data_IF_096292953159
#
_entry.id   IF_096292953159
#
_cell.length_a   1.000
_cell.length_b   1.000
_cell.length_c   1.000
_cell.angle_alpha   90.00
_cell.angle_beta   90.00
_cell.angle_gamma   90.00
#
_symmetry.space_group_name_H-M   'P 1'
#
loop_
_entity.id
_entity.type
_entity.pdbx_description
1 polymer ?
#
# COMPACT_ATOMS: atom_id res chain seq x y z
N UNK A 1 -10.29 10.72 -0.24
CA UNK A 1 -9.07 10.14 -1.15
C UNK A 1 -8.03 11.30 -0.78
N UNK A 2 -6.81 10.66 -0.86
CA UNK A 2 -5.79 11.46 -0.54
C UNK A 2 -5.18 11.37 -2.25
N UNK A 3 -4.51 12.25 -3.32
CA UNK A 3 -3.89 11.88 -4.40
C UNK A 3 -2.56 12.46 -4.05
N UNK A 4 -1.17 11.88 -4.31
CA UNK A 4 0.15 12.40 -4.42
C UNK A 4 0.77 11.49 -5.63
N UNK A 5 1.97 11.99 -5.94
CA UNK A 5 3.17 11.53 -6.89
C UNK A 5 4.53 10.67 -6.32
N UNK A 6 4.71 9.98 -6.34
CA UNK A 6 6.18 8.99 -5.94
C UNK A 6 6.47 8.71 -7.64
N UNK A 7 7.95 9.93 -7.92
CA UNK A 7 8.46 9.52 -8.92
C UNK A 7 7.25 9.74 -10.09
N UNK A 8 7.29 8.53 -10.74
CA UNK A 8 6.81 8.53 -12.13
C UNK A 8 4.93 7.68 -11.72
N UNK A 9 4.95 7.56 -10.23
CA UNK A 9 3.68 7.21 -10.17
C UNK A 9 2.55 7.62 -9.67
N UNK A 10 1.73 8.05 -9.63
CA UNK A 10 0.21 8.50 -9.41
C UNK A 10 0.01 7.41 -8.51
N UNK A 11 -0.54 8.26 -6.99
CA UNK A 11 -0.67 7.36 -6.26
C UNK A 11 -2.07 7.78 -5.23
N UNK A 12 -3.51 7.26 -5.73
CA UNK A 12 -4.81 7.85 -4.93
C UNK A 12 -4.87 6.44 -3.39
N UNK A 13 -5.14 7.20 -2.89
CA UNK A 13 -5.25 6.47 -1.63
C UNK A 13 -6.77 6.65 -0.95
N UNK A 14 -7.06 5.76 -0.30
CA UNK A 14 -8.58 5.84 0.30
C UNK A 14 -8.26 4.86 1.54
N UNK A 15 -8.95 5.21 2.59
CA UNK A 15 -8.97 4.34 3.74
C UNK A 15 -10.82 4.23 4.00
N UNK A 16 -10.79 2.80 4.48
CA UNK A 16 -12.52 2.76 5.53
C UNK A 16 -12.10 1.62 6.33
N UNK A 17 -13.38 1.59 7.12
CA UNK A 17 -13.31 1.10 8.23
C UNK A 17 -12.54 -0.42 8.38
N UNK A 18 -12.52 -0.88 7.24
CA UNK A 18 -11.99 -2.88 6.76
C UNK A 18 -10.81 -2.37 6.36
N UNK A 19 -10.48 -1.57 5.68
CA UNK A 19 -8.92 -1.77 4.50
C UNK A 19 -8.10 -0.32 4.07
N UNK A 20 -7.35 -0.41 3.61
CA UNK A 20 -6.72 0.73 3.38
C UNK A 20 -6.11 0.44 1.79
N UNK A 21 -6.49 1.07 0.75
CA UNK A 21 -6.49 0.74 -0.36
C UNK A 21 -5.60 2.07 -1.06
N UNK A 22 -4.51 1.67 -1.86
CA UNK A 22 -3.63 2.42 -2.89
C UNK A 22 -4.22 2.08 -4.24
N UNK A 23 -4.62 3.07 -5.40
CA UNK A 23 -4.45 3.05 -6.68
C UNK A 23 -3.16 3.38 -6.84
N UNK A 24 -2.80 2.70 -7.81
CA UNK A 24 -0.94 3.35 -8.30
C UNK A 24 -1.12 3.26 -9.48
N UNK A 25 -1.00 4.18 -10.66
CA UNK A 25 -0.90 4.36 -12.17
C UNK A 25 0.06 4.62 -11.99
N UNK A 26 0.72 3.89 -13.51
CA UNK A 26 1.73 4.18 -14.39
C UNK A 26 1.45 4.35 -15.40
N UNK A 27 1.52 5.28 -16.14
CA UNK A 27 1.11 5.64 -17.85
C UNK A 27 -0.52 4.62 -18.29
N UNK A 28 -0.25 3.64 -18.27
CA UNK A 28 -1.57 3.01 -18.84
C UNK A 28 -2.06 2.22 -18.03
N UNK A 29 -1.16 1.09 -16.69
CA UNK A 29 -1.26 0.00 -16.07
C UNK A 29 -1.81 1.05 -14.88
N UNK A 30 -2.81 0.26 -14.29
CA UNK A 30 -3.44 0.52 -12.79
C UNK A 30 -2.99 -0.68 -12.36
N UNK A 31 -2.41 -0.62 -10.59
CA UNK A 31 -1.75 -1.60 -9.89
C UNK A 31 -2.82 -0.98 -8.54
N UNK A 32 -3.34 -1.99 -7.69
CA UNK A 32 -3.82 -2.10 -6.78
C UNK A 32 -3.25 -2.53 -5.45
N UNK A 33 -2.81 -2.21 -4.60
CA UNK A 33 -2.87 -2.43 -3.06
C UNK A 33 -3.98 -2.23 -2.26
N UNK A 34 -4.22 -3.65 -1.71
CA UNK A 34 -4.83 -3.15 0.05
C UNK A 34 -4.44 -4.30 0.89
N UNK A 35 -4.58 -2.87 1.77
CA UNK A 35 -4.03 -3.32 3.68
C UNK A 35 -5.06 -3.38 4.53
N UNK A 36 -5.23 -4.65 4.47
CA UNK A 36 -6.60 -5.22 5.77
C UNK A 36 -6.36 -4.98 6.58
N UNK A 37 -7.36 -4.47 7.56
CA UNK A 37 -7.37 -4.39 8.79
C UNK A 37 -6.72 -4.92 9.75
N UNK A 38 -6.69 -6.06 10.02
CA UNK A 38 -5.38 -6.87 10.85
C UNK A 38 -3.95 -6.46 10.48
N UNK A 39 -3.38 -6.03 9.45
CA UNK A 39 -2.16 -5.83 9.13
C UNK A 39 -2.79 -4.09 9.43
N UNK A 40 -3.50 -3.39 9.77
CA UNK A 40 -3.75 -2.10 9.91
C UNK A 40 -3.45 -1.91 11.42
N UNK A 41 -4.10 -2.61 12.22
CA UNK A 41 -4.07 -3.07 13.48
C UNK A 41 -2.35 -3.09 13.82
N UNK A 42 -1.45 -4.19 13.18
CA UNK A 42 -0.70 -4.54 13.37
C UNK A 42 0.08 -2.59 13.37
N UNK A 43 0.16 -2.20 12.35
CA UNK A 43 0.98 -1.01 11.83
C UNK A 43 0.29 -0.35 13.07
N UNK A 44 -0.70 0.10 13.10
CA UNK A 44 -0.48 1.21 14.42
C UNK A 44 -0.50 0.82 15.57
N UNK A 45 -0.20 -0.42 16.37
CA UNK A 45 0.50 -0.92 17.36
C UNK A 45 2.30 -0.45 17.30
N UNK A 46 2.64 -0.56 16.00
CA UNK A 46 4.24 -0.61 15.69
C UNK A 46 4.02 1.30 15.47
N UNK A 47 3.21 1.97 15.45
CA UNK A 47 3.57 3.56 15.07
C UNK A 47 4.02 3.75 13.99
N UNK A 48 3.22 2.52 13.14
CA UNK A 48 3.61 3.08 11.34
C UNK A 48 2.22 3.15 10.26
N UNK A 49 2.72 3.87 9.43
CA UNK A 49 1.19 4.49 8.83
C UNK A 49 1.28 3.38 7.57
N UNK A 50 0.18 3.03 6.68
CA UNK A 50 -0.28 2.19 5.64
C UNK A 50 0.55 2.89 4.34
N UNK A 51 0.79 3.69 4.47
CA UNK A 51 1.78 4.63 3.49
C UNK A 51 2.58 4.34 3.37
N UNK A 52 3.59 3.97 4.93
CA UNK A 52 4.76 3.03 4.78
C UNK A 52 5.13 1.89 3.89
N UNK A 53 4.01 1.28 3.59
CA UNK A 53 4.12 -0.18 3.42
C UNK A 53 3.46 0.08 1.81
N UNK A 54 3.15 1.13 1.25
CA UNK A 54 2.55 1.56 0.31
C UNK A 54 4.14 1.99 -0.50
N UNK A 55 4.75 3.46 -0.20
CA UNK A 55 6.09 3.60 -0.69
C UNK A 55 7.18 2.24 -0.68
N UNK A 56 7.36 1.74 -0.05
CA UNK A 56 7.84 0.17 0.35
C UNK A 56 8.01 -1.06 -0.86
N UNK A 57 6.12 -1.06 -1.33
CA UNK A 57 5.81 -1.88 -2.68
C UNK A 57 6.50 -1.13 -3.96
N UNK A 58 5.64 0.28 -3.60
CA UNK A 58 6.75 0.66 -5.36
C UNK A 58 7.63 1.15 -5.19
N UNK A 59 8.63 1.43 -4.23
CA UNK A 59 10.24 1.64 -3.90
C UNK A 59 10.63 0.75 -4.45
N UNK A 60 9.81 -0.58 -4.95
CA UNK A 60 10.85 -1.92 -4.80
C UNK A 60 9.63 -2.54 -6.32
N UNK A 61 10.08 -2.40 -7.64
CA UNK A 61 8.98 -3.10 -8.58
C UNK A 61 9.00 -4.60 -8.54
N UNK A 62 9.35 -5.33 -7.88
CA UNK A 62 9.34 -6.87 -8.06
C UNK A 62 8.27 -6.99 -7.08
N UNK A 63 8.17 -6.09 -5.93
CA UNK A 63 6.77 -5.87 -5.26
C UNK A 63 5.54 -5.66 -5.80
N UNK A 64 5.63 -4.40 -6.54
CA UNK A 64 4.60 -4.14 -7.42
C UNK A 64 3.72 -4.83 -8.50
N UNK A 65 2.97 -6.08 -7.83
CA UNK A 65 2.16 -6.88 -8.84
C UNK A 65 0.89 -6.21 -9.11
N UNK A 66 0.07 -6.63 -9.92
CA UNK A 66 -1.24 -6.30 -10.12
C UNK A 66 -2.00 -5.58 -9.66
N UNK A 67 -2.19 -6.81 -8.60
CA UNK A 67 -2.63 -6.56 -7.22
C UNK A 67 -1.81 -7.31 -5.95
N UNK A 68 -1.88 -6.18 -4.84
CA UNK A 68 -1.09 -6.70 -3.84
C UNK A 68 -2.13 -7.01 -2.56
N UNK A 69 -2.38 -7.37 -1.62
CA UNK A 69 -2.50 -8.16 -0.27
C UNK A 69 -2.20 -7.89 0.54
N UNK A 70 -2.12 -7.07 1.12
CA UNK A 70 -1.11 -6.88 2.77
C UNK A 70 -2.22 -7.21 3.73
N UNK A 71 -1.47 -8.30 4.49
CA UNK A 71 -2.56 -8.92 5.96
C UNK A 71 -1.47 -9.28 7.22
N UNK A 72 -1.57 -9.36 8.16
CA UNK A 72 -0.94 -9.21 9.65
C UNK A 72 -0.09 -10.64 9.19
N UNK A 73 -0.16 -11.70 7.99
CA UNK A 73 0.24 -12.97 7.62
C UNK A 73 1.52 -12.55 6.97
N UNK A 74 1.41 -11.39 6.13
CA UNK A 74 2.97 -11.00 5.21
C UNK A 74 3.02 -9.69 5.14
N UNK A 75 2.40 -9.15 6.41
CA UNK A 75 2.96 -7.21 6.30
C UNK A 75 4.58 -7.48 6.72
N UNK A 76 5.27 -8.50 7.05
CA UNK A 76 6.48 -8.10 7.51
C UNK A 76 7.87 -8.27 6.43
N UNK A 77 7.24 -8.77 5.22
CA UNK A 77 7.11 -8.47 3.98
C UNK A 77 7.51 -7.38 2.99
N UNK A 78 6.62 -6.72 3.71
CA UNK A 78 6.71 -4.61 3.17
C UNK A 78 7.09 -3.69 4.11
N UNK A 79 7.82 -4.23 5.37
CA UNK A 79 8.35 -3.40 6.51
C UNK A 79 9.69 -2.94 6.32
N UNK A 80 10.38 -3.44 5.15
CA UNK A 80 11.81 -3.18 4.65
C UNK A 80 12.25 -1.68 4.81
#
# INVERSE_FOLDING_TARGET
MNKHFYGKYEITEAQDEGQYVATIKLRQSIKKVVVKSDALTTLAQAGVTPQTVIHNIVKTPTLLKDKVIVSNHNLAGYLD
#
